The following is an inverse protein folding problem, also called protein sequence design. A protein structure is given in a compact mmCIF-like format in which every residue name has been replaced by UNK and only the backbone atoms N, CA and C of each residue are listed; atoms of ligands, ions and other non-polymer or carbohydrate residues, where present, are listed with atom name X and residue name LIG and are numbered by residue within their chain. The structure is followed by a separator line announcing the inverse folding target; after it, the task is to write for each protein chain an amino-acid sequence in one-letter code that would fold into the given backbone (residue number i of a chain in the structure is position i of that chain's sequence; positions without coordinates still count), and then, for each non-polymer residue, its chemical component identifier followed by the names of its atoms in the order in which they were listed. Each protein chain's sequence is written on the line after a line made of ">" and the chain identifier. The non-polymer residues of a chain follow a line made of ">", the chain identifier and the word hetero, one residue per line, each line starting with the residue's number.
data_IF_740191217224
#
_entry.id   IF_740191217224
#
_cell.length_a   1.000
_cell.length_b   1.000
_cell.length_c   1.000
_cell.angle_alpha   90.00
_cell.angle_beta   90.00
_cell.angle_gamma   90.00
#
_symmetry.space_group_name_H-M   'P 1'
#
loop_
_entity.id
_entity.type
_entity.pdbx_description
1 polymer ?
#
# COMPACT_ATOMS: atom_id res chain seq x y z
N UNK A 1 20.05 15.84 15.52
CA UNK A 1 18.53 15.18 15.02
C UNK A 1 19.19 13.49 15.37
N UNK A 2 17.75 13.03 15.84
CA UNK A 2 18.19 11.59 16.11
C UNK A 2 17.79 10.30 15.32
N UNK A 3 19.74 9.51 14.90
CA UNK A 3 19.30 8.60 14.06
C UNK A 3 17.85 7.77 13.99
N UNK A 4 17.79 7.67 12.42
CA UNK A 4 16.83 6.69 11.91
C UNK A 4 16.53 5.36 12.37
N UNK A 5 17.45 4.99 13.21
CA UNK A 5 17.38 3.49 13.75
C UNK A 5 16.59 3.68 15.20
N UNK A 6 15.90 4.71 15.71
CA UNK A 6 15.55 5.46 16.99
C UNK A 6 14.24 5.14 16.68
N UNK A 7 14.03 5.51 15.60
CA UNK A 7 12.07 4.86 15.23
C UNK A 7 12.19 3.74 14.37
N UNK A 8 10.56 3.17 15.28
CA UNK A 8 10.22 2.42 14.28
C UNK A 8 10.12 2.34 12.68
N UNK A 9 10.08 1.47 12.24
CA UNK A 9 10.14 1.32 11.05
C UNK A 9 9.01 1.52 10.70
N UNK A 10 8.20 2.36 9.35
CA UNK A 10 7.20 2.41 8.96
C UNK A 10 6.75 1.62 7.84
N UNK A 11 5.35 1.17 8.31
CA UNK A 11 4.61 0.50 7.39
C UNK A 11 3.69 1.08 6.24
N UNK A 12 3.32 1.24 5.03
CA UNK A 12 2.86 1.71 4.18
C UNK A 12 1.53 1.00 3.62
N UNK A 13 1.13 0.83 3.03
CA UNK A 13 0.03 0.42 1.81
C UNK A 13 -0.72 1.76 1.22
N UNK A 14 -0.55 1.68 -0.11
CA UNK A 14 -1.02 1.86 -1.53
C UNK A 14 -1.64 1.22 -2.22
N UNK A 15 -3.03 2.15 -2.50
CA UNK A 15 -3.77 1.77 -3.34
C UNK A 15 -4.26 2.68 -3.90
N UNK A 16 -4.65 2.45 -6.11
CA UNK A 16 -5.12 3.90 -6.43
C UNK A 16 -6.38 3.49 -7.12
N UNK A 17 -7.36 4.05 -6.94
CA UNK A 17 -8.61 4.32 -7.50
C UNK A 17 -9.57 5.65 -6.86
N UNK A 18 -10.59 5.46 -7.41
CA UNK A 18 -11.52 6.92 -7.28
C UNK A 18 -11.80 7.02 -5.82
N UNK A 19 -11.72 7.69 -5.38
CA UNK A 19 -12.48 8.68 -3.78
C UNK A 19 -12.93 9.26 -3.71
N UNK A 20 -14.29 9.80 -2.46
CA UNK A 20 -14.90 10.48 -2.26
C UNK A 20 -14.46 11.73 -1.56
N UNK A 21 -14.49 12.92 -1.99
CA UNK A 21 -13.42 13.96 -1.46
C UNK A 21 -15.23 15.34 -0.89
N UNK A 22 -15.37 15.49 0.21
CA UNK A 22 -16.24 16.22 0.42
C UNK A 22 -16.23 17.00 1.73
N UNK A 23 -16.41 17.98 1.75
CA UNK A 23 -16.30 18.78 3.20
C UNK A 23 -14.75 18.74 3.61
N UNK A 24 -14.18 18.56 2.47
CA UNK A 24 -12.65 18.53 2.65
C UNK A 24 -12.00 17.44 3.34
N UNK A 25 -12.69 16.33 3.51
CA UNK A 25 -12.67 14.73 4.10
C UNK A 25 -12.29 13.78 2.93
N UNK A 26 -11.67 13.10 2.93
CA UNK A 26 -11.48 11.76 1.57
C UNK A 26 -11.76 10.49 2.20
N UNK A 27 -12.75 9.83 1.31
CA UNK A 27 -13.13 8.91 2.05
C UNK A 27 -13.80 7.81 0.98
N UNK A 28 -14.00 6.69 1.28
CA UNK A 28 -14.83 5.67 0.41
C UNK A 28 -13.72 4.84 0.30
N UNK A 29 -14.19 3.59 -0.83
CA UNK A 29 -13.75 2.05 -0.73
C UNK A 29 -11.79 2.18 -1.15
N UNK A 30 -11.34 3.27 -1.64
CA UNK A 30 -10.14 3.11 -2.10
C UNK A 30 -9.39 3.81 -1.12
N UNK A 31 -9.63 4.68 0.19
CA UNK A 31 -9.44 5.19 1.40
C UNK A 31 -9.50 3.53 2.58
N UNK A 32 -10.30 3.08 2.74
CA UNK A 32 -10.61 2.11 3.23
C UNK A 32 -9.64 0.53 2.68
N UNK A 33 -9.45 0.64 1.76
CA UNK A 33 -8.46 -0.41 1.11
C UNK A 33 -7.03 -0.43 1.14
N UNK A 34 -6.52 1.19 1.44
CA UNK A 34 -5.55 1.27 1.08
C UNK A 34 -5.14 1.22 3.16
N UNK A 35 -5.82 1.59 3.79
CA UNK A 35 -5.72 1.45 5.32
C UNK A 35 -5.59 -0.24 5.61
N UNK A 36 -6.39 -0.94 5.01
CA UNK A 36 -6.17 -2.22 5.04
C UNK A 36 -5.06 -2.74 4.93
N UNK A 37 -4.39 -2.39 3.52
CA UNK A 37 -3.07 -2.71 2.68
C UNK A 37 -1.90 -2.33 3.97
N UNK A 38 -2.16 -0.93 4.28
CA UNK A 38 -1.30 -0.92 5.21
C UNK A 38 -0.87 -1.45 6.30
N UNK A 39 -2.31 -2.08 7.13
CA UNK A 39 -2.05 -2.58 8.09
C UNK A 39 -1.54 -3.95 7.75
N UNK A 40 -1.81 -4.44 6.34
CA UNK A 40 -1.04 -5.87 6.43
C UNK A 40 0.15 -5.72 6.07
N UNK A 41 0.85 -4.78 5.53
CA UNK A 41 2.02 -4.53 5.78
C UNK A 41 2.68 -4.71 6.90
N UNK A 42 4.20 -5.19 6.70
CA UNK A 42 5.05 -5.45 7.82
C UNK A 42 6.01 -4.16 7.98
N UNK A 43 6.17 -3.98 9.40
CA UNK A 43 7.27 -3.26 9.43
C UNK A 43 8.42 -2.80 8.33
N UNK A 44 8.71 -1.70 7.98
CA UNK A 44 10.11 -1.20 6.76
C UNK A 44 9.31 -2.02 5.40
N UNK A 45 8.07 -2.54 4.97
CA UNK A 45 7.46 -2.46 3.83
C UNK A 45 7.04 -1.42 3.15
N UNK A 46 6.85 -1.39 1.70
CA UNK A 46 5.20 -0.72 1.13
C UNK A 46 4.47 -1.72 0.34
N UNK A 47 3.61 -1.88 0.42
CA UNK A 47 2.68 -2.81 0.42
C UNK A 47 1.76 -2.19 -0.77
N UNK A 48 1.51 -2.82 -2.13
CA UNK A 48 0.68 -1.93 -2.80
C UNK A 48 -0.45 -2.76 -3.94
N UNK A 49 -1.60 -2.23 -4.10
CA UNK A 49 -2.22 -3.08 -4.75
C UNK A 49 -2.03 -3.24 -6.15
N UNK A 50 -2.59 -4.21 -7.42
CA UNK A 50 -2.61 -4.92 -8.39
C UNK A 50 -2.29 -3.22 -9.06
N UNK A 51 -3.49 -2.83 -9.04
CA UNK A 51 -3.75 -1.50 -9.67
C UNK A 51 -2.65 -0.60 -9.40
N UNK A 52 -2.55 0.06 -8.58
CA UNK A 52 -0.85 0.85 -8.36
C UNK A 52 0.13 0.26 -8.75
N UNK A 53 0.58 -1.07 -8.32
CA UNK A 53 1.77 -1.94 -9.43
C UNK A 53 1.39 -1.39 -10.97
N UNK A 54 0.64 -1.91 -11.47
CA UNK A 54 0.23 -1.41 -12.90
C UNK A 54 0.32 -0.13 -13.64
N UNK A 55 0.19 1.03 -12.67
CA UNK A 55 0.19 2.45 -12.71
C UNK A 55 1.63 3.14 -12.54
N UNK A 56 1.83 2.29 -12.11
CA UNK A 56 3.48 2.74 -11.68
C UNK A 56 4.66 2.31 -12.68
N UNK A 57 4.72 3.31 -13.29
CA UNK A 57 6.10 2.81 -14.28
C UNK A 57 7.08 3.87 -14.20
N UNK A 58 8.36 3.24 -13.37
CA UNK A 58 9.47 3.90 -12.77
C UNK A 58 10.37 2.53 -12.69
N UNK A 59 11.57 3.13 -13.06
CA UNK A 59 12.84 2.42 -13.65
C UNK A 59 13.32 1.97 -11.92
N UNK A 60 13.40 2.87 -11.26
CA UNK A 60 14.04 2.58 -9.92
C UNK A 60 13.29 1.78 -9.44
N UNK A 61 11.83 1.43 -9.74
CA UNK A 61 10.98 0.38 -8.76
C UNK A 61 10.79 -1.13 -9.22
N UNK A 62 10.63 -2.19 -8.34
CA UNK A 62 10.17 -3.50 -9.15
C UNK A 62 9.06 -3.90 -8.09
N UNK A 63 8.17 -4.51 -8.09
CA UNK A 63 7.04 -5.16 -8.20
C UNK A 63 7.29 -6.82 -7.45
N UNK A 64 7.35 -6.94 -6.51
CA UNK A 64 7.40 -8.42 -6.10
C UNK A 64 5.94 -8.93 -5.24
N UNK A 65 5.42 -9.95 -6.17
CA UNK A 65 4.32 -10.19 -5.78
C UNK A 65 4.29 -10.91 -4.38
N UNK A 66 3.01 -10.73 -3.67
CA UNK A 66 2.61 -11.10 -2.70
C UNK A 66 1.53 -12.32 -2.42
N UNK A 67 1.18 -12.54 -3.94
CA UNK A 67 0.23 -13.75 -3.78
C UNK A 67 -1.38 -12.85 -3.32
N UNK A 68 -2.54 -13.80 -3.51
CA UNK A 68 -3.87 -13.36 -3.56
C UNK A 68 -4.00 -13.55 -1.87
N UNK A 69 -3.95 -12.17 -1.25
CA UNK A 69 -4.20 -11.67 0.41
C UNK A 69 -5.55 -11.45 1.03
N UNK A 70 -6.10 -12.25 1.76
CA UNK A 70 -6.91 -11.83 2.41
C UNK A 70 -7.17 -10.79 3.55
N UNK A 71 -7.69 -9.75 3.40
CA UNK A 71 -7.64 -8.67 3.85
C UNK A 71 -9.02 -8.65 5.22
N UNK A 72 -9.08 -8.05 6.29
CA UNK A 72 -9.74 -7.70 7.49
C UNK A 72 -10.40 -6.63 6.77
N UNK A 73 -12.13 -7.10 6.75
CA UNK A 73 -13.01 -6.19 6.03
C UNK A 73 -13.03 -6.07 4.53
N UNK A 74 -12.38 -6.68 4.02
CA UNK A 74 -12.13 -6.75 2.56
C UNK A 74 -13.17 -7.81 2.28
N UNK A 75 -13.85 -8.07 1.67
CA UNK A 75 -14.86 -9.19 1.15
C UNK A 75 -14.48 -10.02 0.18
N UNK A 76 -13.37 -9.67 -0.88
CA UNK A 76 -12.70 -10.83 -1.60
C UNK A 76 -11.08 -10.65 -1.44
N UNK A 77 -10.65 -11.71 -1.97
CA UNK A 77 -9.07 -11.61 -1.69
C UNK A 77 -8.31 -10.65 -2.83
N UNK A 78 -7.39 -9.95 -2.71
CA UNK A 78 -6.63 -8.74 -3.51
C UNK A 78 -5.50 -9.62 -3.80
N UNK A 79 -4.84 -9.23 -4.81
CA UNK A 79 -3.44 -9.75 -5.66
C UNK A 79 -2.66 -8.66 -4.59
N UNK A 80 -1.74 -8.56 -3.86
CA UNK A 80 -1.00 -7.76 -3.55
C UNK A 80 0.25 -7.54 -4.31
N UNK A 81 1.46 -6.47 -4.02
CA UNK A 81 2.50 -6.50 -4.34
C UNK A 81 3.53 -5.80 -3.12
N UNK A 82 4.91 -6.04 -2.82
CA UNK A 82 5.45 -5.38 -2.63
C UNK A 82 6.69 -4.59 -3.18
N UNK A 83 6.34 -3.07 -3.01
CA UNK A 83 7.41 -2.42 -3.94
C UNK A 83 8.51 -2.23 -3.29
N UNK A 84 9.92 -2.47 -4.11
CA UNK A 84 11.31 -2.80 -3.99
C UNK A 84 11.91 -1.78 -4.83
N UNK A 85 13.38 -1.22 -4.42
CA UNK A 85 13.82 -0.28 -5.06
C UNK A 85 14.80 -1.28 -5.54
N UNK A 86 15.15 -1.18 -6.95
CA UNK A 86 16.15 -1.80 -7.78
C UNK A 86 17.56 -1.52 -6.94
N UNK A 87 18.13 -2.79 -7.17
CA UNK A 87 19.88 -2.31 -6.97
C UNK A 87 20.21 -1.43 -7.92
#
# INVERSE_FOLDING_TARGET
>A
MPPAADLPPAHIGIHTGPVISQDGDVYGKTVNLAARIAAYAQAGQVVVSQETARRSDHQDLQFAPRGVVELKGVAEPLPLYQALRRP
#
